data_IF_002997496659
#
_entry.id   IF_002997496659
#
_cell.length_a   1.000
_cell.length_b   1.000
_cell.length_c   1.000
_cell.angle_alpha   90.00
_cell.angle_beta   90.00
_cell.angle_gamma   90.00
#
_symmetry.space_group_name_H-M   'P 1'
#
loop_
_entity.id
_entity.type
_entity.pdbx_description
1 polymer ?
#
# COMPACT_ATOMS: atom_id res chain seq x y z
N UNK A 1 -12.79 -24.25 -0.25
CA UNK A 1 -11.47 -24.48 -0.52
C UNK A 1 -11.33 -23.08 -1.38
N UNK A 2 -9.93 -22.28 -1.18
CA UNK A 2 -9.50 -21.57 -1.54
C UNK A 2 -9.20 -21.66 -3.17
N UNK A 3 -9.18 -21.26 -4.29
CA UNK A 3 -9.18 -21.18 -5.75
C UNK A 3 -7.48 -20.13 -5.79
N UNK A 4 -6.29 -20.87 -5.90
CA UNK A 4 -5.34 -20.40 -6.33
C UNK A 4 -4.83 -19.39 -7.87
N UNK A 5 -6.26 -19.72 -8.67
CA UNK A 5 -6.39 -18.88 -9.65
C UNK A 5 -7.19 -17.35 -9.08
N UNK A 6 -7.20 -17.25 -8.21
CA UNK A 6 -7.95 -16.39 -8.22
C UNK A 6 -6.47 -14.89 -7.31
N UNK A 7 -5.29 -15.90 -7.62
CA UNK A 7 -4.19 -15.15 -6.67
C UNK A 7 -3.59 -14.22 -7.76
N UNK A 8 -4.31 -13.39 -8.61
CA UNK A 8 -3.44 -12.25 -9.23
C UNK A 8 -4.30 -10.88 -9.59
N UNK A 9 -3.39 -10.11 -9.70
CA UNK A 9 -3.14 -8.64 -9.77
C UNK A 9 -3.58 -8.41 -11.29
N UNK A 10 -5.13 -7.96 -11.32
CA UNK A 10 -5.29 -7.48 -13.04
C UNK A 10 -4.31 -6.48 -13.50
N UNK A 11 -4.08 -6.97 -14.92
CA UNK A 11 -2.99 -5.80 -15.14
C UNK A 11 -3.44 -3.92 -15.67
N UNK A 12 -4.91 -4.19 -15.79
CA UNK A 12 -5.48 -2.92 -15.57
C UNK A 12 -5.35 -2.35 -14.09
N UNK A 13 -5.16 -3.22 -12.98
CA UNK A 13 -4.85 -2.39 -11.73
C UNK A 13 -3.09 -1.30 -12.04
N UNK A 14 -3.37 -0.23 -11.79
CA UNK A 14 -2.24 0.56 -11.75
C UNK A 14 -1.89 1.16 -10.47
N UNK A 15 -2.55 1.67 -9.49
CA UNK A 15 -2.73 2.06 -8.15
C UNK A 15 -3.35 1.19 -7.55
N UNK A 16 -2.53 1.01 -6.32
CA UNK A 16 -2.94 0.06 -4.64
C UNK A 16 -3.09 1.55 -3.85
N UNK A 17 -3.98 1.65 -3.01
CA UNK A 17 -3.88 2.27 -1.66
C UNK A 17 -3.74 1.12 -0.74
N UNK A 18 -3.09 1.08 0.47
CA UNK A 18 -3.09 0.07 1.78
C UNK A 18 -3.47 0.86 2.93
N UNK A 19 -4.25 0.13 3.46
CA UNK A 19 -5.16 0.79 4.65
C UNK A 19 -4.02 -0.44 5.91
N UNK A 20 -4.10 0.30 7.14
CA UNK A 20 -2.86 -0.23 8.24
C UNK A 20 -1.41 -0.46 7.32
N UNK A 21 -1.03 0.56 6.90
CA UNK A 21 0.21 0.13 6.31
C UNK A 21 1.67 0.31 6.45
N UNK A 22 1.25 0.50 7.99
CA UNK A 22 2.38 0.72 8.99
C UNK A 22 2.80 -0.63 9.57
N UNK A 23 2.01 -1.88 9.59
CA UNK A 23 2.35 -2.94 9.79
C UNK A 23 3.67 -4.14 8.90
N UNK A 24 4.58 -4.45 9.91
CA UNK A 24 5.48 -5.05 9.13
C UNK A 24 5.55 -5.78 7.59
N UNK A 25 3.92 -6.48 7.70
CA UNK A 25 3.88 -7.49 6.76
C UNK A 25 3.00 -6.70 5.02
N UNK A 26 2.51 -5.56 5.84
CA UNK A 26 1.78 -4.98 5.12
C UNK A 26 2.60 -3.93 4.01
N UNK A 27 3.73 -3.42 5.00
CA UNK A 27 5.31 -2.37 4.53
C UNK A 27 5.49 -3.15 3.88
N UNK A 28 5.96 -4.30 4.04
CA UNK A 28 6.89 -5.32 2.99
C UNK A 28 6.14 -5.56 1.42
N UNK A 29 4.90 -5.55 1.89
CA UNK A 29 3.71 -5.88 0.61
C UNK A 29 3.74 -4.66 -0.37
N UNK A 30 3.63 -3.30 0.59
CA UNK A 30 3.90 -1.91 0.11
C UNK A 30 4.95 -1.65 -0.96
N UNK A 31 6.24 -2.23 -0.35
CA UNK A 31 7.57 -1.93 -1.45
C UNK A 31 7.58 -3.44 -2.77
N UNK A 32 6.76 -4.19 -2.18
CA UNK A 32 6.80 -5.14 -3.05
C UNK A 32 5.95 -4.71 -4.56
N UNK A 33 4.43 -4.09 -4.23
CA UNK A 33 3.86 -3.33 -5.29
C UNK A 33 4.53 -2.82 -5.63
N UNK A 34 5.44 -1.96 -5.59
CA UNK A 34 5.88 -0.22 -5.81
C UNK A 34 6.67 -1.03 -6.98
N UNK A 35 7.94 -1.89 -6.50
CA UNK A 35 8.78 -2.58 -7.32
C UNK A 35 8.05 -3.33 -8.45
N UNK A 36 7.07 -4.15 -8.28
CA UNK A 36 6.32 -4.25 -9.65
C UNK A 36 5.43 -3.37 -10.31
N UNK A 37 6.15 -1.70 -10.35
CA UNK A 37 5.77 -0.43 -11.02
C UNK A 37 4.54 0.01 -10.91
N UNK A 38 3.91 -0.57 -9.93
CA UNK A 38 2.49 0.15 -9.39
C UNK A 38 2.62 1.25 -8.76
N UNK A 39 1.76 2.15 -8.70
CA UNK A 39 1.51 3.51 -7.66
C UNK A 39 1.05 2.86 -6.69
N UNK A 40 1.40 2.98 -5.46
CA UNK A 40 1.29 2.75 -3.79
C UNK A 40 1.36 3.91 -3.05
N UNK A 41 0.04 3.88 -2.36
CA UNK A 41 -0.14 4.67 -1.38
C UNK A 41 -0.53 4.10 0.21
N UNK A 42 -0.59 4.98 1.29
CA UNK A 42 -1.13 3.91 2.26
C UNK A 42 -1.74 5.03 3.32
N UNK A 43 -2.76 4.75 4.11
CA UNK A 43 -2.77 5.13 5.56
C UNK A 43 -2.90 4.13 6.59
N UNK A 44 -2.60 4.63 7.88
CA UNK A 44 -2.35 4.25 8.95
C UNK A 44 -3.17 5.22 10.40
N UNK A 45 -3.69 4.24 10.84
CA UNK A 45 -3.98 5.36 12.48
C UNK A 45 -2.82 5.68 12.98
N UNK A 46 -1.64 5.14 13.09
CA UNK A 46 -0.39 6.01 13.21
C UNK A 46 0.67 5.33 12.36
N UNK A 47 1.27 6.91 11.99
CA UNK A 47 2.17 7.43 10.79
C UNK A 47 3.71 7.93 11.71
N UNK A 48 4.61 6.54 11.82
CA UNK A 48 5.24 6.88 12.87
C UNK A 48 7.13 6.38 12.19
N UNK A 49 8.08 6.40 12.92
CA UNK A 49 9.40 5.88 12.68
C UNK A 49 9.23 4.57 12.94
N UNK A 50 10.42 3.52 12.90
CA UNK A 50 11.07 4.10 11.82
C UNK A 50 10.02 3.41 10.32
N UNK A 51 9.00 2.76 10.30
CA UNK A 51 8.42 2.41 9.40
C UNK A 51 7.90 3.45 8.41
N UNK A 52 7.61 4.46 8.79
CA UNK A 52 6.78 5.78 7.72
C UNK A 52 7.92 6.28 7.33
N UNK A 53 9.35 6.31 7.60
CA UNK A 53 10.43 6.49 7.03
C UNK A 53 10.84 5.89 5.89
N UNK A 54 10.80 4.53 6.20
CA UNK A 54 11.42 3.69 5.06
C UNK A 54 10.52 3.51 3.86
N UNK A 55 8.85 3.32 4.30
CA UNK A 55 8.12 3.58 3.19
C UNK A 55 8.49 4.86 2.75
N UNK A 56 8.55 6.04 2.84
CA UNK A 56 8.92 7.40 2.14
C UNK A 56 10.10 7.30 1.43
N UNK A 57 11.20 6.58 2.05
CA UNK A 57 12.39 6.15 0.96
C UNK A 57 12.13 5.30 0.07
N UNK A 58 11.15 4.34 -0.29
CA UNK A 58 10.65 3.60 -1.31
C UNK A 58 9.34 3.97 -2.41
N UNK A 59 9.66 5.56 -2.00
CA UNK A 59 8.53 6.38 -3.02
C UNK A 59 7.04 6.16 -2.13
N UNK A 60 6.98 5.58 -1.28
CA UNK A 60 5.15 5.02 -1.13
C UNK A 60 4.78 6.72 -0.17
N UNK A 61 4.14 6.99 -0.59
CA UNK A 61 2.91 8.30 0.15
C UNK A 61 2.16 7.61 1.36
N UNK A 62 2.42 7.92 2.58
CA UNK A 62 1.65 7.14 3.64
C UNK A 62 0.71 8.81 4.43
N UNK A 63 -0.46 8.26 4.74
CA UNK A 63 -1.06 9.76 5.15
C UNK A 63 -1.78 8.97 6.67
N UNK A 64 -1.80 9.86 8.00
CA UNK A 64 -2.04 9.63 8.79
C UNK A 64 -3.72 9.52 9.19
N UNK A 65 -4.72 8.56 9.77
CA UNK A 65 -6.09 8.98 9.84
C UNK A 65 -6.70 7.30 8.21
N UNK A 66 -7.99 7.33 8.70
CA UNK A 66 -8.63 6.77 7.49
C UNK A 66 -9.57 7.97 6.87
N UNK A 67 -9.56 7.49 5.52
CA UNK A 67 -10.37 8.65 4.54
C UNK A 67 -10.64 8.31 3.68
N UNK A 68 -12.03 8.09 3.35
CA UNK A 68 -12.91 7.36 1.76
C UNK A 68 -12.14 8.25 0.96
N UNK A 69 -11.78 9.50 1.06
CA UNK A 69 -11.35 10.52 -0.06
C UNK A 69 -10.23 9.92 -0.54
N UNK A 70 -9.01 9.09 -0.24
CA UNK A 70 -7.97 8.80 -0.05
C UNK A 70 -7.94 7.47 -1.76
N UNK A 71 -9.43 7.28 -1.31
CA UNK A 71 -9.47 5.59 -2.11
C UNK A 71 -10.33 6.45 -3.49
N UNK A 72 -10.73 7.52 -4.17
CA UNK A 72 -11.14 7.98 -5.17
C UNK A 72 -9.83 7.95 -6.36
N UNK A 73 -10.81 7.34 -7.52
CA UNK A 73 -9.36 6.86 -8.48
C UNK A 73 -9.06 8.13 -8.91
N UNK A 74 -7.28 8.26 -9.02
CA UNK A 74 -6.11 8.81 -9.17
C UNK A 74 -6.01 8.74 -10.99
#
# INVERSE_FOLDING_TARGET
>A
MLDPGLNRIDSSVQHVHLIAVCGTAMGALACMLKDRGMTVTGSDEKVYPPMSDFLRQQGIVVEEGFDGRRLERR
#
